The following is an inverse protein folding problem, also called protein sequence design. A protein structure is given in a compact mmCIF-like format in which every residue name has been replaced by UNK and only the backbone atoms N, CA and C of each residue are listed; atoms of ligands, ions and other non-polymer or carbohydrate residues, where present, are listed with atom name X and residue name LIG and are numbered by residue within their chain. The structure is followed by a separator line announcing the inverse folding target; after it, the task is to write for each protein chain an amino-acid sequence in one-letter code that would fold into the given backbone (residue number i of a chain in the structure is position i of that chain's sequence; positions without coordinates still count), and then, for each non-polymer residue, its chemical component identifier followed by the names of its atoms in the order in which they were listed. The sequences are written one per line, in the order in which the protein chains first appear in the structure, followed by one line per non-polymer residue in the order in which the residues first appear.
data_IF_990730064855
#
_entry.id   IF_990730064855
#
_cell.length_a   1.000
_cell.length_b   1.000
_cell.length_c   1.000
_cell.angle_alpha   90.00
_cell.angle_beta   90.00
_cell.angle_gamma   90.00
#
_symmetry.space_group_name_H-M   'P 1'
#
loop_
_entity.id
_entity.type
_entity.pdbx_description
1 polymer ?
#
# COMPACT_ATOMS: atom_id res chain seq x y z
N UNK A 1 27.96 -2.31 -10.48
CA UNK A 1 27.43 -1.25 -11.39
C UNK A 1 26.19 -1.69 -11.81
N UNK A 2 25.28 -0.67 -11.38
CA UNK A 2 24.07 -0.51 -13.00
C UNK A 2 22.97 -1.76 -12.31
N UNK A 3 22.14 -1.61 -10.89
CA UNK A 3 21.08 -2.32 -10.75
C UNK A 3 20.08 -1.36 -9.68
N UNK A 4 20.27 -0.05 -9.72
CA UNK A 4 19.58 0.43 -8.53
C UNK A 4 18.83 1.64 -9.24
N UNK A 5 18.09 1.35 -10.47
CA UNK A 5 16.62 2.54 -10.34
C UNK A 5 15.50 1.37 -10.79
N UNK A 6 14.36 1.13 -9.90
CA UNK A 6 13.19 0.70 -10.41
C UNK A 6 12.20 0.29 -9.50
N UNK A 7 12.07 1.18 -8.16
CA UNK A 7 11.26 1.14 -7.31
C UNK A 7 10.26 2.11 -6.74
N UNK A 8 10.81 3.76 -7.45
CA UNK A 8 9.73 4.95 -7.68
C UNK A 8 7.98 4.64 -8.88
N UNK A 9 8.29 3.63 -9.55
CA UNK A 9 7.95 3.76 -10.93
C UNK A 9 6.74 2.93 -10.96
N UNK A 10 6.42 1.89 -9.69
CA UNK A 10 5.45 0.84 -9.83
C UNK A 10 4.20 1.53 -9.19
N UNK A 11 3.78 3.05 -8.77
CA UNK A 11 2.83 3.64 -8.13
C UNK A 11 2.28 4.35 -9.59
N UNK A 12 2.89 4.71 -10.22
CA UNK A 12 2.47 5.44 -12.01
C UNK A 12 1.74 4.59 -13.18
N UNK A 13 2.31 2.97 -13.19
CA UNK A 13 2.33 2.25 -14.39
C UNK A 13 1.26 1.28 -14.15
N UNK A 14 -0.03 1.46 -13.77
CA UNK A 14 -1.07 0.75 -13.58
C UNK A 14 -2.25 1.44 -14.02
N UNK A 15 -2.15 2.32 -14.93
CA UNK A 15 -2.90 3.48 -16.18
C UNK A 15 -2.34 3.08 -17.50
N UNK A 16 -2.02 1.97 -17.82
CA UNK A 16 -1.95 1.29 -18.74
C UNK A 16 -2.81 0.15 -19.48
N UNK A 17 -3.73 -0.06 -19.34
CA UNK A 17 -4.53 -0.58 -20.60
C UNK A 17 -5.72 -1.08 -20.06
N UNK A 18 -6.51 0.28 -20.83
CA UNK A 18 -8.37 0.05 -20.73
C UNK A 18 -8.95 0.16 -21.72
N UNK A 19 -8.69 -0.68 -22.99
CA UNK A 19 -9.46 0.00 -24.36
C UNK A 19 -11.12 0.37 -23.71
N UNK A 20 -11.44 0.88 -24.31
CA UNK A 20 -12.68 1.30 -24.75
C UNK A 20 -13.94 1.43 -23.81
N UNK A 21 -14.41 2.45 -23.06
CA UNK A 21 -15.73 3.04 -22.89
C UNK A 21 -15.13 4.64 -22.57
N UNK A 22 -15.69 4.86 -23.86
CA UNK A 22 -15.67 6.19 -24.48
C UNK A 22 -16.26 7.34 -23.49
N UNK A 23 -16.02 8.64 -22.79
CA UNK A 23 -16.95 10.03 -21.91
C UNK A 23 -16.58 9.80 -20.57
N UNK A 24 -15.65 10.67 -20.22
CA UNK A 24 -16.05 12.10 -19.48
C UNK A 24 -14.61 11.82 -18.20
N UNK A 25 -13.92 13.27 -18.83
CA UNK A 25 -12.62 13.51 -18.01
C UNK A 25 -11.74 13.07 -17.76
N UNK A 26 -10.56 13.62 -18.36
CA UNK A 26 -9.06 13.96 -18.34
C UNK A 26 -8.89 14.29 -16.85
N UNK A 27 -9.91 14.28 -15.84
CA UNK A 27 -9.84 14.38 -14.50
C UNK A 27 -8.69 13.14 -13.63
N UNK A 28 -7.91 13.74 -13.20
CA UNK A 28 -6.93 12.81 -12.61
C UNK A 28 -7.99 12.69 -10.95
N UNK A 29 -8.02 11.25 -10.94
CA UNK A 29 -8.89 10.69 -9.57
C UNK A 29 -8.35 11.44 -8.40
N UNK A 30 -9.31 12.21 -7.57
CA UNK A 30 -9.31 12.84 -6.05
C UNK A 30 -8.19 11.81 -5.62
N UNK A 31 -7.88 12.52 -4.05
CA UNK A 31 -7.10 11.49 -2.68
C UNK A 31 -8.37 10.80 -2.29
N UNK A 32 -9.32 11.09 -2.27
CA UNK A 32 -11.06 10.51 -1.75
C UNK A 32 -11.16 9.44 -2.99
N UNK A 33 -11.07 9.45 -3.53
CA UNK A 33 -11.23 8.41 -5.05
C UNK A 33 -10.71 7.41 -5.20
N UNK A 34 -9.56 7.72 -5.21
CA UNK A 34 -8.21 6.59 -4.69
C UNK A 34 -8.00 5.62 -3.55
N UNK A 35 -8.56 6.63 -2.39
CA UNK A 35 -8.96 5.91 -0.92
C UNK A 35 -9.93 5.01 -1.14
N UNK A 36 -10.59 5.47 -1.67
CA UNK A 36 -12.37 4.57 -1.55
C UNK A 36 -12.24 3.46 -2.33
N UNK A 37 -11.58 3.45 -3.53
CA UNK A 37 -11.22 2.27 -4.46
C UNK A 37 -10.23 1.64 -3.59
N UNK A 38 -9.33 1.94 -3.13
CA UNK A 38 -8.13 1.06 -2.37
C UNK A 38 -8.63 -0.05 -1.36
N UNK A 39 -9.19 0.97 -0.34
CA UNK A 39 -10.30 0.41 0.18
C UNK A 39 -11.27 -0.82 0.48
N UNK A 40 -12.06 -0.57 -1.09
CA UNK A 40 -13.26 -1.91 -1.74
C UNK A 40 -12.15 -3.16 -2.52
N UNK A 41 -11.11 -2.56 -2.69
CA UNK A 41 -9.87 -3.82 -2.57
C UNK A 41 -9.33 -3.96 -1.34
N UNK A 42 -8.82 -3.49 -0.78
CA UNK A 42 -8.14 -3.95 0.87
C UNK A 42 -9.62 -5.07 1.32
N UNK A 43 -11.03 -4.31 1.44
CA UNK A 43 -11.86 -4.91 2.34
C UNK A 43 -12.28 -6.46 1.43
N UNK A 44 -11.95 -6.75 0.61
CA UNK A 44 -12.07 -7.85 -0.27
C UNK A 44 -10.88 -8.84 0.03
N UNK A 45 -9.86 -8.46 0.07
CA UNK A 45 -8.38 -8.73 -0.17
C UNK A 45 -8.03 -9.20 1.45
N UNK A 46 -8.11 -8.35 2.54
CA UNK A 46 -8.18 -8.87 3.71
C UNK A 46 -9.31 -9.37 4.55
N UNK A 47 -10.60 -9.32 4.13
CA UNK A 47 -11.92 -9.62 4.54
C UNK A 47 -11.97 -9.05 6.12
N UNK A 48 -11.54 -7.55 5.54
CA UNK A 48 -12.33 -6.47 6.50
C UNK A 48 -13.76 -6.33 7.02
N UNK A 49 -13.97 -6.44 8.11
CA UNK A 49 -15.31 -5.88 9.12
C UNK A 49 -15.41 -4.44 8.38
N UNK A 50 -16.81 -4.29 8.82
CA UNK A 50 -17.44 -2.52 8.08
C UNK A 50 -16.45 -1.78 9.30
N UNK A 51 -16.21 -2.16 9.93
CA UNK A 51 -15.71 -1.29 11.38
C UNK A 51 -14.10 -0.99 10.84
N UNK A 52 -13.65 -2.23 10.30
CA UNK A 52 -12.53 -1.83 9.55
C UNK A 52 -12.58 -1.18 8.25
N UNK A 53 -13.07 -1.57 7.28
CA UNK A 53 -13.17 -0.67 5.98
C UNK A 53 -13.37 0.96 6.91
N UNK A 54 -14.40 1.54 7.80
CA UNK A 54 -14.43 2.90 7.76
C UNK A 54 -13.08 3.57 8.08
N UNK A 55 -12.59 2.64 9.16
CA UNK A 55 -11.21 2.97 9.50
C UNK A 55 -9.62 2.85 8.71
N UNK A 56 -9.99 2.26 7.75
CA UNK A 56 -9.00 1.77 6.81
C UNK A 56 -9.38 2.71 5.59
N UNK A 57 -10.57 3.16 5.44
CA UNK A 57 -11.03 4.19 4.61
C UNK A 57 -9.91 5.81 4.65
N UNK A 58 -10.72 6.05 6.20
CA UNK A 58 -10.54 7.38 6.85
C UNK A 58 -8.61 7.48 6.92
N UNK A 59 -7.88 6.34 7.01
CA UNK A 59 -6.70 6.33 7.26
C UNK A 59 -5.70 6.70 5.56
N UNK A 60 -6.67 5.93 4.65
CA UNK A 60 -6.00 6.07 3.14
C UNK A 60 -6.06 7.57 2.62
N UNK A 61 -7.41 8.15 3.06
CA UNK A 61 -7.77 9.74 3.18
C UNK A 61 -6.52 10.17 3.34
N UNK A 62 -6.37 10.48 4.76
CA UNK A 62 -5.56 11.13 5.44
C UNK A 62 -4.27 11.09 4.31
N UNK A 63 -4.13 10.10 4.59
CA UNK A 63 -2.71 9.46 3.92
C UNK A 63 -2.47 10.00 2.28
N UNK A 64 -3.42 9.92 1.67
CA UNK A 64 -3.49 10.49 0.19
C UNK A 64 -3.53 11.89 -0.03
N UNK A 65 -4.32 12.25 1.21
CA UNK A 65 -4.59 14.12 1.21
C UNK A 65 -3.32 14.56 1.60
N UNK A 66 -2.23 13.97 2.33
CA UNK A 66 -1.10 14.56 2.98
C UNK A 66 -0.62 14.22 2.18
N UNK A 67 -0.01 12.93 1.27
CA UNK A 67 1.27 13.19 0.61
C UNK A 67 0.96 14.08 -0.86
N UNK A 68 0.16 14.49 -0.94
CA UNK A 68 -0.48 15.31 -2.13
C UNK A 68 -0.30 16.76 -1.59
N UNK A 69 -0.36 17.72 -0.89
CA UNK A 69 -0.58 18.34 0.12
C UNK A 69 1.45 18.53 -0.03
N UNK A 70 1.62 17.80 0.76
CA UNK A 70 4.00 17.34 0.86
C UNK A 70 4.14 17.75 -0.40
N UNK A 71 3.81 17.25 -1.84
CA UNK A 71 4.25 17.02 -2.89
C UNK A 71 3.98 18.41 -3.45
N UNK A 72 2.80 18.85 -3.51
CA UNK A 72 2.43 20.28 -4.42
C UNK A 72 3.56 21.36 -3.05
N UNK A 73 3.58 21.43 -2.04
CA UNK A 73 4.58 22.29 -1.40
C UNK A 73 6.27 22.38 -1.99
N UNK A 74 6.48 20.96 -2.00
CA UNK A 74 7.31 21.20 -2.38
C UNK A 74 8.10 21.31 -3.92
N UNK A 75 6.97 21.02 -5.06
CA UNK A 75 7.18 21.49 -6.14
C UNK A 75 6.74 23.11 -5.87
N UNK A 76 5.82 23.38 -5.18
CA UNK A 76 5.84 25.12 -5.44
C UNK A 76 7.01 25.81 -4.30
N UNK A 77 7.48 25.12 -3.80
CA UNK A 77 9.34 25.87 -2.79
C UNK A 77 10.56 25.77 -4.26
N UNK A 78 9.49 24.95 -5.79
CA UNK A 78 10.94 25.07 -6.43
C UNK A 78 12.20 23.82 -5.90
N UNK A 79 11.46 22.89 -5.07
CA UNK A 79 12.20 21.48 -4.64
C UNK A 79 12.54 21.05 -6.32
N UNK A 80 13.86 20.32 -7.09
CA UNK A 80 13.42 19.51 -7.95
C UNK A 80 14.78 18.00 -7.63
N UNK A 81 15.18 17.86 -6.24
CA UNK A 81 16.05 17.10 -5.90
C UNK A 81 15.04 15.51 -5.79
N UNK A 82 14.59 14.49 -6.57
CA UNK A 82 14.30 12.90 -6.49
C UNK A 82 14.57 12.80 -4.66
N UNK A 83 15.90 12.75 -4.36
CA UNK A 83 15.83 12.15 -2.79
C UNK A 83 15.13 12.89 -1.77
N UNK A 84 14.92 14.41 -2.20
CA UNK A 84 13.63 14.80 -1.07
C UNK A 84 12.01 14.25 -1.28
N UNK A 85 11.61 13.98 -3.00
CA UNK A 85 10.38 13.33 -3.03
C UNK A 85 10.24 11.88 -2.32
N UNK A 86 11.54 11.67 -2.80
CA UNK A 86 11.65 9.93 -2.10
C UNK A 86 11.09 9.54 -0.63
N UNK A 87 12.08 10.58 0.04
CA UNK A 87 11.68 10.79 1.73
C UNK A 87 10.20 11.00 2.22
N UNK A 88 9.75 11.63 1.45
CA UNK A 88 8.35 12.42 1.71
C UNK A 88 7.27 11.12 1.39
N UNK A 89 7.65 11.01 0.78
CA UNK A 89 6.75 9.25 0.24
C UNK A 89 6.83 8.26 1.40
N UNK A 90 8.09 8.02 1.65
CA UNK A 90 8.63 7.30 2.69
C UNK A 90 8.14 7.56 4.05
N UNK A 91 8.10 8.84 4.28
CA UNK A 91 7.32 9.31 5.84
C UNK A 91 5.54 8.96 5.95
N UNK A 92 5.36 8.97 4.87
CA UNK A 92 3.92 8.95 4.33
C UNK A 92 3.47 7.66 4.60
N UNK A 93 4.63 7.12 4.06
CA UNK A 93 3.69 5.40 3.96
C UNK A 93 4.69 4.84 5.49
N UNK A 94 5.27 5.19 5.90
CA UNK A 94 5.24 4.67 7.48
C UNK A 94 4.22 5.31 8.56
N UNK A 95 4.42 6.46 7.93
CA UNK A 95 2.86 7.12 9.01
C UNK A 95 1.15 6.25 8.33
N UNK A 96 1.17 5.35 6.83
CA UNK A 96 0.45 4.99 6.93
C UNK A 96 0.20 3.45 7.76
N UNK A 97 1.21 2.75 7.74
CA UNK A 97 1.52 1.21 8.05
C UNK A 97 1.74 1.65 9.88
N UNK A 98 1.75 2.60 10.16
CA UNK A 98 1.67 2.73 11.86
C UNK A 98 -0.13 2.66 12.25
N UNK A 99 -0.79 3.56 10.82
CA UNK A 99 -1.75 3.42 11.35
C UNK A 99 -2.90 2.32 11.33
N UNK A 100 -2.57 1.99 9.97
CA UNK A 100 -3.39 0.37 9.56
C UNK A 100 -2.84 -1.25 10.61
N UNK A 101 -1.64 -0.81 11.33
CA UNK A 101 -0.95 -2.21 12.78
C UNK A 101 -2.36 -1.74 13.42
N UNK A 102 -2.83 -0.45 13.77
CA UNK A 102 -3.73 -0.09 14.96
C UNK A 102 -5.47 -1.07 14.44
N UNK A 103 -5.44 -1.07 13.21
CA UNK A 103 -6.92 -1.37 12.93
C UNK A 103 -7.04 -3.03 12.13
N UNK A 104 -5.99 -2.93 11.48
CA UNK A 104 -5.79 -4.48 11.01
C UNK A 104 -5.33 -6.11 12.36
N UNK A 105 -6.16 -6.92 12.37
CA UNK A 105 -5.49 -7.61 12.60
C UNK A 105 -3.98 -8.08 12.57
N UNK A 106 -3.28 -9.01 13.01
CA UNK A 106 -1.72 -9.96 12.80
C UNK A 106 -1.80 -10.01 11.05
N UNK A 107 -2.85 -10.79 10.68
CA UNK A 107 -3.08 -11.85 9.55
C UNK A 107 -3.42 -10.64 8.58
N UNK A 108 -4.25 -10.06 8.68
CA UNK A 108 -4.50 -8.88 7.70
C UNK A 108 -3.67 -7.79 7.68
N UNK A 109 -3.03 -7.71 8.62
CA UNK A 109 -1.45 -6.67 8.52
C UNK A 109 -0.73 -7.49 7.84
N UNK A 110 -0.45 -7.92 7.75
CA UNK A 110 1.17 -9.52 7.04
C UNK A 110 0.31 -9.52 5.58
N UNK A 111 -1.25 -9.65 5.55
CA UNK A 111 -1.84 -9.50 4.09
C UNK A 111 -1.24 -8.10 3.48
N UNK A 112 -1.12 -7.38 3.98
CA UNK A 112 -1.12 -6.07 3.38
C UNK A 112 0.06 -5.74 3.20
N UNK A 113 1.13 -5.72 4.20
CA UNK A 113 2.48 -5.81 3.94
C UNK A 113 2.58 -6.93 2.54
N UNK A 114 2.31 -7.93 2.33
CA UNK A 114 2.58 -8.70 1.27
C UNK A 114 2.09 -7.93 0.01
N UNK A 115 0.72 -7.66 0.08
CA UNK A 115 -0.50 -6.68 -0.93
C UNK A 115 1.07 -5.05 -1.48
N UNK A 116 1.56 -4.71 -0.44
CA UNK A 116 2.19 -3.77 -1.00
C UNK A 116 4.05 -3.83 -0.96
N UNK A 117 4.16 -5.67 -1.05
CA UNK A 117 5.65 -5.91 -1.70
C UNK A 117 6.85 -5.90 -0.19
N UNK A 118 5.95 -5.35 0.49
CA UNK A 118 6.77 -5.44 1.95
C UNK A 118 6.70 -6.57 2.93
N UNK A 119 6.09 -7.86 2.58
CA UNK A 119 5.88 -8.88 3.32
C UNK A 119 6.91 -9.78 2.62
N UNK A 120 7.94 -9.70 2.16
CA UNK A 120 8.51 -10.79 1.82
C UNK A 120 8.69 -12.30 2.32
N UNK A 121 8.81 -11.78 3.76
CA UNK A 121 9.40 -13.09 4.77
C UNK A 121 8.18 -13.80 5.26
N UNK A 122 7.27 -13.64 4.98
CA UNK A 122 6.30 -14.29 5.35
C UNK A 122 5.80 -15.22 3.47
N UNK A 123 4.75 -16.38 4.36
CA UNK A 123 4.46 -17.13 3.11
C UNK A 123 3.28 -17.76 3.89
N UNK A 124 1.82 -18.44 3.35
CA UNK A 124 0.75 -18.83 3.39
C UNK A 124 1.65 -20.53 3.80
N UNK A 125 1.08 -20.89 5.36
CA UNK A 125 0.83 -22.44 5.65
C UNK A 125 0.31 -23.08 5.15
N UNK A 126 -0.39 -24.24 5.22
CA UNK A 126 -1.19 -24.85 4.41
C UNK A 126 -2.81 -24.78 5.28
N UNK A 127 -2.82 -24.14 6.10
CA UNK A 127 -4.18 -23.65 6.92
C UNK A 127 -4.46 -22.37 6.22
N UNK A 128 -4.13 -21.60 5.26
CA UNK A 128 -3.92 -20.27 4.84
C UNK A 128 -3.38 -19.10 5.47
N UNK A 129 -3.01 -19.25 7.05
CA UNK A 129 -2.21 -18.13 7.60
C UNK A 129 -1.05 -17.96 7.00
N UNK A 130 -0.59 -16.48 7.44
CA UNK A 130 0.59 -15.97 6.98
C UNK A 130 1.69 -16.14 8.15
N UNK A 131 2.98 -16.59 7.99
CA UNK A 131 3.67 -17.30 8.70
C UNK A 131 5.10 -16.88 8.52
N UNK A 132 6.41 -16.33 9.16
CA UNK A 132 7.29 -15.87 8.61
C UNK A 132 8.19 -17.33 7.96
N UNK A 133 8.71 -17.35 6.88
CA UNK A 133 9.53 -18.43 6.07
C UNK A 133 10.54 -19.24 7.23
N UNK A 134 11.16 -18.41 8.20
CA UNK A 134 11.75 -18.88 9.11
C UNK A 134 11.47 -20.26 10.13
N UNK A 135 9.68 -19.73 10.35
CA UNK A 135 9.11 -20.69 11.30
C UNK A 135 8.34 -21.84 10.45
N UNK A 136 7.94 -21.69 9.84
CA UNK A 136 7.04 -23.05 8.74
C UNK A 136 8.55 -24.12 8.25
N UNK A 137 9.87 -23.68 8.25
CA UNK A 137 10.91 -24.06 8.02
C UNK A 137 11.41 -24.60 9.47
N UNK A 138 11.04 -24.64 10.87
CA UNK A 138 11.53 -25.26 11.56
C UNK A 138 10.29 -26.48 11.87
N UNK A 139 8.77 -26.19 11.67
CA UNK A 139 7.67 -26.59 11.51
C UNK A 139 7.98 -28.29 10.74
N UNK A 140 8.55 -28.01 9.60
CA UNK A 140 9.07 -29.16 8.85
C UNK A 140 9.69 -29.69 9.31
N UNK A 141 10.77 -29.38 10.08
CA UNK A 141 11.79 -30.14 10.00
C UNK A 141 11.47 -31.05 11.69
N UNK A 142 10.64 -30.78 12.42
CA UNK A 142 10.30 -31.66 13.97
C UNK A 142 8.86 -31.45 13.25
N UNK A 143 8.04 -32.80 12.45
CA UNK A 143 6.88 -33.12 12.75
C UNK A 143 6.25 -34.07 13.46
N UNK A 144 5.83 -33.68 14.54
CA UNK A 144 5.04 -34.35 15.75
C UNK A 144 4.06 -35.26 14.94
#
# INVERSE_FOLDING_TARGET
MKKIILLSAIFFLALGSVSSFAQNSDKQPTPEEMAEKETKNLAKRLNLTEAQEFYVDSILVANYVGVVAALEDLKNSGMQDPETYRRVNEQWQQKNLAALKKVLDEQQYIGYLRYIGKGKDYKKGKDGKWYLKSELKKQNKNPQ
#
